data_IF_628536595120
#
_entry.id   IF_628536595120
#
_cell.length_a   1.000
_cell.length_b   1.000
_cell.length_c   1.000
_cell.angle_alpha   90.00
_cell.angle_beta   90.00
_cell.angle_gamma   90.00
#
_symmetry.space_group_name_H-M   'P 1'
#
loop_
_entity.id
_entity.type
_entity.pdbx_description
1 polymer ?
#
# COMPACT_ATOMS: atom_id res chain seq x y z
N UNK A 1 -20.86 -17.83 6.31
CA UNK A 1 -20.07 -18.25 4.49
C UNK A 1 -18.43 -18.17 4.89
N UNK A 2 -17.99 -19.53 4.40
CA UNK A 2 -16.35 -19.74 4.32
C UNK A 2 -16.37 -18.58 3.10
N UNK A 3 -14.77 -17.78 3.09
CA UNK A 3 -14.27 -17.16 2.65
C UNK A 3 -13.38 -18.11 2.12
N UNK A 4 -13.25 -18.11 0.76
CA UNK A 4 -12.47 -19.09 0.16
C UNK A 4 -11.31 -18.78 -0.14
N UNK A 5 -10.60 -19.35 0.08
CA UNK A 5 -9.23 -18.53 -0.31
C UNK A 5 -8.52 -18.28 -1.27
N UNK A 6 -9.36 -18.99 -2.31
CA UNK A 6 -9.04 -18.65 -3.91
C UNK A 6 -9.64 -17.11 -4.58
N UNK A 7 -10.91 -16.97 -3.82
CA UNK A 7 -11.56 -15.33 -3.45
C UNK A 7 -10.12 -14.34 -2.82
N UNK A 8 -9.54 -14.77 -2.02
CA UNK A 8 -8.65 -13.38 -1.51
C UNK A 8 -7.55 -13.36 -2.07
N UNK A 9 -7.29 -14.66 -2.85
CA UNK A 9 -6.24 -14.44 -3.75
C UNK A 9 -6.40 -13.59 -4.99
N UNK A 10 -7.33 -14.22 -5.23
CA UNK A 10 -7.98 -13.45 -6.62
C UNK A 10 -8.14 -11.80 -6.63
N UNK A 11 -8.69 -11.38 -4.99
CA UNK A 11 -8.67 -9.96 -4.85
C UNK A 11 -7.17 -9.52 -4.55
N UNK A 12 -6.60 -9.80 -4.34
CA UNK A 12 -5.25 -9.71 -4.00
C UNK A 12 -4.51 -9.43 -4.97
N UNK A 13 -4.48 -10.36 -6.27
CA UNK A 13 -3.99 -10.46 -7.90
C UNK A 13 -4.49 -9.41 -8.43
N UNK A 14 -5.45 -8.74 -8.19
CA UNK A 14 -6.40 -7.90 -9.19
C UNK A 14 -6.30 -6.49 -8.42
N UNK A 15 -5.90 -6.48 -7.15
CA UNK A 15 -5.78 -4.59 -6.62
C UNK A 15 -4.96 -4.35 -6.15
N UNK A 16 -4.02 -5.37 -5.79
CA UNK A 16 -2.77 -4.93 -4.63
C UNK A 16 -1.77 -3.85 -4.88
N UNK A 17 -1.13 -4.13 -6.30
CA UNK A 17 -0.19 -3.30 -7.15
C UNK A 17 -1.23 -1.33 -7.45
N UNK A 18 -2.12 -1.21 -7.44
CA UNK A 18 -2.90 -0.33 -7.70
C UNK A 18 -2.90 0.33 -5.86
N UNK A 19 -3.39 -0.64 -4.91
CA UNK A 19 -3.33 0.17 -3.85
C UNK A 19 -2.36 0.24 -3.25
N UNK A 20 -1.49 -0.37 -3.13
CA UNK A 20 0.34 -0.39 -2.82
C UNK A 20 0.56 0.94 -3.48
N UNK A 21 0.65 1.30 -4.95
CA UNK A 21 1.31 2.39 -5.42
C UNK A 21 0.76 3.62 -4.74
N UNK A 22 -0.60 3.91 -4.95
CA UNK A 22 -1.44 4.84 -4.38
C UNK A 22 -1.09 5.43 -2.55
N UNK A 23 -1.08 4.00 -1.75
CA UNK A 23 -0.61 4.06 -0.40
C UNK A 23 0.90 4.50 -0.08
N UNK A 24 2.05 3.96 -0.79
CA UNK A 24 3.22 4.72 -0.79
C UNK A 24 3.78 6.08 -1.09
N UNK A 25 2.20 6.55 -2.53
CA UNK A 25 2.39 8.15 -2.88
C UNK A 25 1.51 8.74 -1.42
N UNK A 26 0.74 8.30 -0.77
CA UNK A 26 -0.27 8.95 0.18
C UNK A 26 0.78 9.33 1.41
N UNK A 27 1.32 7.86 2.05
CA UNK A 27 1.79 7.74 3.25
C UNK A 27 3.29 8.15 3.38
N UNK A 28 4.14 8.09 2.11
CA UNK A 28 5.31 8.40 2.16
C UNK A 28 6.50 7.84 2.38
N UNK A 29 5.69 6.40 3.38
CA UNK A 29 6.89 4.89 3.10
C UNK A 29 6.51 3.73 2.76
N UNK A 30 7.25 2.96 1.92
CA UNK A 30 7.26 1.57 1.52
C UNK A 30 6.33 1.16 2.44
N UNK A 31 7.17 0.25 3.79
CA UNK A 31 7.04 -0.48 4.76
C UNK A 31 5.46 0.09 5.39
N UNK A 32 5.44 1.33 5.43
CA UNK A 32 3.92 1.62 6.15
C UNK A 32 2.56 1.38 4.91
N UNK A 33 2.96 1.61 4.04
CA UNK A 33 2.03 1.25 2.63
C UNK A 33 2.18 -0.30 2.67
N UNK A 34 2.55 -1.07 2.95
CA UNK A 34 2.89 -2.44 3.00
C UNK A 34 1.92 -2.90 3.82
N UNK A 35 2.38 -2.30 5.28
CA UNK A 35 1.19 -2.73 6.21
C UNK A 35 0.19 -2.71 6.25
N UNK A 36 -0.15 -1.39 6.14
CA UNK A 36 -1.51 -0.60 5.72
C UNK A 36 -2.30 -1.46 4.33
N UNK A 37 -1.76 -1.69 3.52
CA UNK A 37 -2.28 -2.74 2.44
C UNK A 37 -2.55 -4.13 2.73
N UNK A 38 -1.59 -4.62 3.67
CA UNK A 38 -2.25 -5.68 4.45
C UNK A 38 -3.49 -5.80 5.47
N UNK A 39 -3.58 -4.67 6.58
CA UNK A 39 -4.63 -4.38 7.05
C UNK A 39 -5.78 -4.38 5.78
N UNK A 40 -5.52 -3.63 5.03
CA UNK A 40 -6.90 -3.30 4.36
C UNK A 40 -7.51 -4.58 3.76
N UNK A 41 -6.40 -5.29 3.03
CA UNK A 41 -7.36 -6.68 2.74
C UNK A 41 -7.80 -7.20 4.12
N UNK A 42 -7.60 -7.61 4.84
CA UNK A 42 -7.61 -8.17 6.49
C UNK A 42 -9.21 -7.63 6.57
N UNK A 43 -9.13 -6.60 6.64
CA UNK A 43 -10.77 -5.62 6.88
C UNK A 43 -11.33 -6.47 5.98
N UNK A 44 -11.06 -6.37 4.65
CA UNK A 44 -11.92 -6.59 3.46
C UNK A 44 -12.65 -8.11 3.59
N UNK A 45 -11.58 -9.04 4.11
CA UNK A 45 -11.69 -10.44 4.16
C UNK A 45 -12.88 -10.15 5.42
N UNK A 46 -12.67 -9.70 6.28
CA UNK A 46 -13.89 -10.04 7.26
C UNK A 46 -15.09 -9.32 7.05
N UNK A 47 -14.95 -8.02 6.32
CA UNK A 47 -16.44 -6.85 6.23
C UNK A 47 -17.19 -7.19 4.87
N UNK A 48 -16.72 -7.49 3.69
CA UNK A 48 -17.03 -8.38 2.63
C UNK A 48 -18.45 -9.16 2.78
N UNK A 49 -18.07 -10.36 3.13
CA UNK A 49 -19.01 -11.47 3.57
C UNK A 49 -20.37 -10.77 4.03
N UNK A 50 -19.81 -9.87 5.02
CA UNK A 50 -21.42 -9.32 5.60
C UNK A 50 -22.08 -8.21 4.92
N UNK A 51 -21.05 -7.21 4.46
CA UNK A 51 -21.90 -6.29 4.22
C UNK A 51 -21.74 -6.14 2.68
N UNK A 52 -20.99 -7.11 1.96
CA UNK A 52 -20.82 -7.17 0.65
C UNK A 52 -19.92 -6.20 -0.29
N UNK A 53 -19.77 -6.60 -1.33
CA UNK A 53 -18.37 -6.03 -1.69
C UNK A 53 -18.86 -4.65 -2.29
N UNK A 54 -17.65 -3.70 -2.61
CA UNK A 54 -18.38 -2.49 -2.62
C UNK A 54 -17.95 -1.75 -4.45
N UNK A 55 -18.95 -1.08 -4.51
CA UNK A 55 -18.77 -0.58 -6.29
C UNK A 55 -17.34 -0.78 -6.22
N UNK A 56 -16.64 0.38 -5.93
CA UNK A 56 -15.02 0.70 -6.45
C UNK A 56 -14.32 -0.09 -5.28
N UNK A 57 -13.81 -1.05 -5.24
CA UNK A 57 -13.26 -2.14 -4.09
C UNK A 57 -11.49 -1.81 -4.20
N UNK A 58 -10.82 -1.05 -4.93
CA UNK A 58 -9.56 -0.41 -5.17
C UNK A 58 -9.60 0.73 -4.46
N UNK A 59 -10.78 1.49 -4.66
CA UNK A 59 -10.68 2.51 -3.46
C UNK A 59 -11.09 2.26 -2.19
N UNK A 60 -12.24 1.63 -1.98
CA UNK A 60 -12.19 1.17 -0.66
C UNK A 60 -11.23 0.43 0.23
N UNK A 61 -10.47 -0.31 -0.67
CA UNK A 61 -8.75 -0.65 -0.21
C UNK A 61 -8.10 0.50 0.58
N UNK A 62 -7.78 1.27 -0.42
CA UNK A 62 -6.72 2.48 -0.19
C UNK A 62 -7.37 3.33 0.55
N UNK A 63 -8.50 3.74 0.70
CA UNK A 63 -9.48 4.44 2.23
C UNK A 63 -8.94 4.17 3.36
N UNK A 64 -9.68 2.69 3.68
CA UNK A 64 -9.21 1.80 4.51
C UNK A 64 -7.95 1.89 5.23
N UNK A 65 -6.68 1.36 3.78
CA UNK A 65 -5.43 1.71 4.24
C UNK A 65 -4.72 2.81 4.56
N UNK A 66 -5.38 3.56 3.56
CA UNK A 66 -4.94 5.06 4.79
C UNK A 66 -4.99 5.40 5.44
N UNK A 67 -6.30 5.09 6.15
CA UNK A 67 -6.57 5.41 7.79
C UNK A 67 -5.90 4.42 8.58
N UNK A 68 -5.72 3.17 8.02
CA UNK A 68 -4.68 2.55 9.27
C UNK A 68 -3.33 2.96 8.87
N UNK A 69 -3.23 3.56 8.15
CA UNK A 69 -1.41 4.19 8.30
C UNK A 69 -1.02 5.45 8.58
N UNK A 70 -2.06 5.77 8.98
CA UNK A 70 -2.49 7.28 9.88
C UNK A 70 -2.75 6.94 10.90
N UNK A 71 -3.69 6.01 11.23
CA UNK A 71 -3.54 5.73 12.95
C UNK A 71 -1.87 5.12 13.65
N UNK A 72 -1.23 4.42 12.74
CA UNK A 72 0.16 4.06 12.86
C UNK A 72 1.19 5.23 12.81
N UNK A 73 0.98 5.98 11.98
CA UNK A 73 1.75 7.30 12.02
C UNK A 73 1.40 7.89 13.46
N UNK A 74 -0.15 8.61 13.80
CA UNK A 74 -0.07 8.68 15.34
C UNK A 74 0.48 8.29 15.84
N UNK A 75 0.32 6.79 15.97
CA UNK A 75 0.88 6.25 17.44
C UNK A 75 2.49 5.99 17.46
N UNK A 76 3.25 6.02 16.29
CA UNK A 76 4.33 6.32 16.11
C UNK A 76 4.68 7.77 16.71
N UNK A 77 4.07 9.03 16.32
CA UNK A 77 4.17 9.98 16.84
C UNK A 77 4.19 10.03 18.19
N UNK A 78 2.92 9.85 18.68
CA UNK A 78 3.22 9.97 20.30
C UNK A 78 3.49 9.25 21.08
N UNK A 79 4.06 8.33 20.66
CA UNK A 79 5.77 7.51 21.16
C UNK A 79 6.65 8.34 20.82
N UNK A 80 7.27 9.38 19.87
CA UNK A 80 7.89 9.78 19.68
C UNK A 80 7.99 11.26 20.61
N UNK A 81 6.62 11.97 20.47
CA UNK A 81 6.61 13.26 21.50
C UNK A 81 7.11 12.82 22.95
N UNK A 82 6.78 11.64 23.33
CA UNK A 82 7.55 11.11 24.85
C UNK A 82 8.52 11.27 24.67
N UNK A 83 9.21 11.13 23.95
CA UNK A 83 10.61 10.97 23.60
C UNK A 83 12.16 12.24 23.14
N UNK A 84 11.03 13.06 21.90
CA UNK A 84 11.75 13.95 21.28
C UNK A 84 10.53 15.06 21.04
N UNK A 85 10.85 16.27 21.23
CA UNK A 85 9.64 17.45 20.62
C UNK A 85 9.74 17.30 19.31
N UNK A 86 8.69 17.44 18.33
CA UNK A 86 8.25 17.78 17.11
C UNK A 86 8.96 17.42 15.88
N UNK A 87 8.49 16.28 14.75
CA UNK A 87 8.53 16.35 13.39
C UNK A 87 7.33 17.17 13.22
N UNK A 88 7.46 18.27 12.39
CA UNK A 88 5.85 18.86 11.36
C UNK A 88 5.33 17.87 10.78
N UNK A 89 4.08 17.87 11.22
CA UNK A 89 2.80 17.00 10.89
C UNK A 89 2.66 17.91 9.14
N UNK A 90 4.13 17.12 8.43
CA UNK A 90 2.93 17.44 7.01
C UNK A 90 1.68 16.92 7.25
N UNK A 91 0.74 17.69 5.86
CA UNK A 91 -0.13 18.16 6.08
C UNK A 91 -1.28 17.03 5.27
N UNK A 92 -1.59 15.91 6.38
CA UNK A 92 -2.07 14.90 5.98
C UNK A 92 -3.08 15.34 4.87
N UNK A 93 -3.70 14.41 3.76
CA UNK A 93 -4.93 14.72 3.11
C UNK A 93 -6.57 14.68 4.16
N UNK A 94 -7.03 15.76 4.04
CA UNK A 94 -8.10 15.10 4.58
C UNK A 94 -8.84 14.62 3.96
N UNK A 95 -10.47 13.70 4.12
CA UNK A 95 -10.95 13.28 3.53
C UNK A 95 -11.67 13.50 1.98
N UNK A 96 -11.78 14.89 1.56
CA UNK A 96 -12.02 15.33 0.59
C UNK A 96 -11.39 15.58 -0.42
N UNK A 97 -10.00 15.71 0.13
CA UNK A 97 -8.79 15.49 -0.93
C UNK A 97 -7.90 14.24 -1.01
N UNK A 98 -8.15 13.07 -0.17
CA UNK A 98 -8.12 12.15 -0.27
C UNK A 98 -9.10 11.28 -1.90
N UNK A 99 -10.69 11.63 -1.80
CA UNK A 99 -11.12 11.44 -2.75
C UNK A 99 -10.61 12.06 -4.16
N UNK A 100 -9.70 12.95 -4.61
CA UNK A 100 -9.54 13.79 -5.32
C UNK A 100 -8.41 12.72 -5.64
N UNK A 101 -7.86 12.60 -4.80
CA UNK A 101 -6.41 11.87 -4.78
C UNK A 101 -6.99 10.12 -5.66
N UNK A 102 -7.60 9.96 -5.08
CA UNK A 102 -8.31 8.55 -5.61
C UNK A 102 -8.48 8.38 -7.28
N UNK A 103 -8.81 9.76 -7.68
CA UNK A 103 -8.72 9.78 -9.61
C UNK A 103 -7.47 9.60 -10.08
N UNK A 104 -6.67 9.66 -9.49
CA UNK A 104 -5.07 9.53 -9.96
C UNK A 104 -4.61 7.83 -9.53
N UNK A 105 -5.46 7.14 -9.47
CA UNK A 105 -4.90 5.38 -9.64
C UNK A 105 -3.63 4.93 -10.13
N UNK A 106 -4.38 5.00 -11.61
CA UNK A 106 -3.38 4.75 -12.60
C UNK A 106 -2.14 5.41 -12.80
N UNK A 107 -1.64 6.61 -12.35
CA UNK A 107 -0.91 7.15 -12.70
C UNK A 107 0.59 6.91 -11.43
N UNK A 108 -0.43 6.28 -10.43
CA UNK A 108 0.22 6.38 -9.06
C UNK A 108 1.06 4.70 -9.54
N UNK A 109 0.48 3.98 -10.37
CA UNK A 109 1.47 2.87 -10.58
C UNK A 109 2.37 3.00 -11.64
N UNK A 110 2.10 4.02 -12.38
CA UNK A 110 3.44 4.79 -13.26
C UNK A 110 4.12 5.30 -12.69
N UNK A 111 3.96 6.02 -11.71
CA UNK A 111 5.29 6.74 -10.66
C UNK A 111 5.85 5.72 -9.77
N UNK A 112 5.47 4.61 -9.21
CA UNK A 112 6.01 3.90 -8.78
C UNK A 112 7.19 2.92 -9.60
N UNK A 113 6.48 2.90 -10.96
CA UNK A 113 7.73 2.08 -11.84
C UNK A 113 8.79 2.85 -11.49
N UNK A 114 8.73 4.09 -12.27
CA UNK A 114 9.72 4.87 -12.37
C UNK A 114 10.67 5.50 -11.26
N UNK A 115 10.09 5.33 -9.69
CA UNK A 115 10.59 5.20 -8.64
C UNK A 115 11.52 3.83 -8.71
N UNK A 116 11.02 2.83 -9.09
CA UNK A 116 11.76 1.43 -8.97
C UNK A 116 12.93 1.45 -9.86
N UNK A 117 12.85 2.03 -10.90
CA UNK A 117 13.82 2.24 -12.15
C UNK A 117 14.68 3.35 -12.39
N UNK A 118 14.45 4.20 -11.02
CA UNK A 118 15.37 5.59 -10.58
C UNK A 118 17.47 5.08 -10.92
N UNK A 119 17.67 6.31 -11.98
CA UNK A 119 19.17 6.21 -11.93
C UNK A 119 20.06 6.35 -10.89
N UNK A 120 19.36 6.60 -9.70
CA UNK A 120 20.43 6.58 -8.54
C UNK A 120 20.31 4.71 -7.73
N UNK A 121 19.81 3.92 -8.16
CA UNK A 121 19.80 2.96 -8.02
C UNK A 121 20.30 1.80 -8.95
N UNK A 122 21.40 0.72 -8.13
CA UNK A 122 22.00 -0.40 -9.27
C UNK A 122 21.30 -0.92 -10.03
N UNK A 123 21.90 -1.51 -10.94
CA UNK A 123 20.74 -2.30 -12.26
C UNK A 123 20.32 -3.35 -11.22
N UNK A 124 20.65 -3.98 -10.04
CA UNK A 124 19.97 -5.39 -9.66
C UNK A 124 18.90 -4.59 -8.63
N UNK A 125 19.35 -3.57 -7.95
CA UNK A 125 18.09 -3.09 -6.92
C UNK A 125 16.91 -2.53 -7.79
N UNK A 126 17.31 -2.08 -9.26
CA UNK A 126 15.89 -1.41 -10.02
C UNK A 126 15.11 -2.95 -10.51
N UNK A 127 15.97 -4.10 -10.90
CA UNK A 127 14.90 -5.30 -10.95
C UNK A 127 14.68 -5.79 -9.55
N UNK A 128 15.02 -5.91 -8.65
CA UNK A 128 14.45 -6.71 -7.35
C UNK A 128 13.39 -5.62 -7.21
N UNK A 129 13.49 -4.48 -7.01
CA UNK A 129 12.65 -3.43 -6.42
C UNK A 129 11.32 -3.68 -7.69
N UNK A 130 11.51 -4.16 -8.90
CA UNK A 130 10.74 -3.86 -10.36
C UNK A 130 10.04 -5.14 -9.64
N UNK A 131 10.84 -6.56 -9.21
CA UNK A 131 10.08 -7.90 -9.25
C UNK A 131 8.82 -8.12 -7.91
N UNK A 132 9.28 -7.24 -7.16
CA UNK A 132 8.98 -6.91 -5.48
C UNK A 132 7.65 -6.08 -5.79
N UNK A 133 7.59 -4.78 -6.35
CA UNK A 133 6.84 -4.03 -6.04
C UNK A 133 5.78 -4.15 -7.46
N UNK A 134 6.09 -4.33 -8.55
CA UNK A 134 5.41 -3.95 -9.76
C UNK A 134 4.61 -6.03 -9.97
N UNK A 135 5.17 -6.71 -9.91
CA UNK A 135 4.72 -7.91 -9.81
C UNK A 135 4.71 -8.83 -8.46
N UNK A 136 4.30 -7.98 -7.68
CA UNK A 136 3.60 -8.65 -6.18
C UNK A 136 5.06 -10.11 -6.12
N UNK A 137 5.91 -10.19 -5.58
CA UNK A 137 6.44 -11.29 -5.76
C UNK A 137 7.15 -11.13 -4.51
N UNK A 138 7.41 -11.90 -3.52
CA UNK A 138 8.06 -12.20 -1.99
C UNK A 138 9.41 -11.87 -2.12
N UNK A 139 9.80 -11.71 -1.22
CA UNK A 139 11.32 -10.92 -1.02
C UNK A 139 12.06 -12.70 -1.09
N UNK A 140 11.82 -13.86 -0.87
CA UNK A 140 12.37 -14.61 -1.36
C UNK A 140 12.10 -15.28 -2.50
N UNK A 141 10.88 -14.85 -3.15
CA UNK A 141 10.67 -15.34 -4.56
C UNK A 141 11.52 -14.13 -5.48
N UNK A 142 11.82 -12.93 -4.88
CA UNK A 142 12.49 -12.02 -5.88
C UNK A 142 14.17 -12.77 -5.62
N UNK A 143 14.74 -13.08 -4.35
CA UNK A 143 15.76 -13.51 -4.33
C UNK A 143 16.41 -14.96 -5.13
N UNK A 144 15.07 -15.90 -5.06
CA UNK A 144 15.24 -17.11 -5.75
C UNK A 144 15.27 -16.57 -7.52
N UNK A 145 14.97 -15.96 -7.74
CA UNK A 145 14.74 -15.30 -9.57
C UNK A 145 16.28 -14.59 -9.71
N UNK A 146 17.22 -14.06 -8.87
CA UNK A 146 17.90 -13.68 -8.52
C UNK A 146 19.31 -14.28 -8.67
N UNK A 147 18.58 -15.69 -8.18
CA UNK A 147 20.20 -16.51 -7.80
C UNK A 147 20.66 -15.97 -6.55
N UNK A 148 20.02 -15.65 -5.63
CA UNK A 148 21.00 -15.18 -4.54
C UNK A 148 20.48 -15.81 -2.95
#
# INVERSE_FOLDING_TARGET
MSTDPSYVDDLYREHSRRVQATLIRLLGDFELAEEAMQDAFMAAVQQWPINGKPDNPTAWLIRTGYHCGIDQIRQRSTARRRAHLLLPTERLPTEETLDLELTAIEDDALRLLFTCCHPSLSMEARVALTLREMCALTTEQVASALLM
#
